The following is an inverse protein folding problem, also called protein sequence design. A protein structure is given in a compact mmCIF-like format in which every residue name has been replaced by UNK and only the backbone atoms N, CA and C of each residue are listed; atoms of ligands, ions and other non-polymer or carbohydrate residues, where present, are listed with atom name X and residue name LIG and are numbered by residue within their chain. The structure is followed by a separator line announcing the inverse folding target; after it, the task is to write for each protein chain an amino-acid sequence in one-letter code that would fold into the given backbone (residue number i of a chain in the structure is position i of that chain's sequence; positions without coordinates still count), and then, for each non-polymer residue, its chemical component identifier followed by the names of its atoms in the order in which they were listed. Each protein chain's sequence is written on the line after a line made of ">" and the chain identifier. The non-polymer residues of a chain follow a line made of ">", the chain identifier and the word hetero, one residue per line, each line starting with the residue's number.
data_IF_963529149362
#
_entry.id   IF_963529149362
#
_cell.length_a   1.000
_cell.length_b   1.000
_cell.length_c   1.000
_cell.angle_alpha   90.00
_cell.angle_beta   90.00
_cell.angle_gamma   90.00
#
_symmetry.space_group_name_H-M   'P 1'
#
loop_
_entity.id
_entity.type
_entity.pdbx_description
1 polymer ?
#
# COMPACT_ATOMS: atom_id res chain seq x y z
N UNK A 1 -48.98 15.87 -23.79
CA UNK A 1 -48.00 15.21 -24.32
C UNK A 1 -46.78 15.60 -24.76
N UNK A 2 -46.01 15.27 -24.15
CA UNK A 2 -44.41 15.88 -23.95
C UNK A 2 -44.03 15.29 -25.70
N UNK A 3 -42.98 16.20 -26.19
CA UNK A 3 -42.55 16.54 -27.59
C UNK A 3 -40.95 15.15 -27.16
N UNK A 4 -40.84 15.18 -26.05
CA UNK A 4 -39.21 14.20 -26.11
C UNK A 4 -39.98 12.95 -26.15
N UNK A 5 -41.69 12.33 -25.68
CA UNK A 5 -41.96 10.90 -25.52
C UNK A 5 -41.90 10.61 -27.00
N UNK A 6 -42.54 11.44 -28.23
CA UNK A 6 -42.72 11.33 -29.29
C UNK A 6 -40.92 10.83 -30.05
N UNK A 7 -39.98 11.87 -30.12
CA UNK A 7 -39.04 11.78 -30.54
C UNK A 7 -38.28 10.36 -30.35
N UNK A 8 -38.22 10.27 -28.57
CA UNK A 8 -38.13 8.41 -28.16
C UNK A 8 -38.11 7.81 -28.93
N UNK A 9 -39.92 7.70 -29.36
CA UNK A 9 -40.39 6.41 -29.73
C UNK A 9 -39.71 6.32 -31.12
N UNK A 10 -39.70 7.38 -32.20
CA UNK A 10 -38.78 7.58 -33.76
C UNK A 10 -37.37 6.90 -33.50
N UNK A 11 -36.88 7.43 -32.81
CA UNK A 11 -35.29 6.78 -32.41
C UNK A 11 -35.38 5.42 -31.85
N UNK A 12 -36.41 5.39 -31.41
CA UNK A 12 -36.15 3.65 -30.72
C UNK A 12 -37.01 2.67 -31.87
N UNK A 13 -37.07 3.38 -32.84
CA UNK A 13 -37.93 2.50 -34.11
C UNK A 13 -36.54 2.41 -35.55
N UNK A 14 -35.98 3.53 -35.38
CA UNK A 14 -34.53 3.89 -36.38
C UNK A 14 -33.46 2.87 -35.55
N UNK A 15 -33.68 2.50 -34.15
CA UNK A 15 -32.52 1.80 -33.79
C UNK A 15 -32.71 0.63 -33.51
N UNK A 16 -34.18 0.06 -33.61
CA UNK A 16 -34.50 -1.39 -33.86
C UNK A 16 -34.09 -2.24 -34.39
N UNK A 17 -33.25 -1.94 -35.89
CA UNK A 17 -32.83 -2.28 -36.99
C UNK A 17 -30.94 -2.28 -36.33
N UNK A 18 -30.18 -1.99 -35.59
CA UNK A 18 -29.13 -1.38 -35.42
C UNK A 18 -28.92 -2.28 -33.52
N UNK A 19 -28.35 -3.17 -33.83
CA UNK A 19 -28.37 -4.21 -33.05
C UNK A 19 -26.47 -3.78 -32.13
N UNK A 20 -26.75 -2.67 -31.24
CA UNK A 20 -25.40 -1.98 -30.55
C UNK A 20 -25.12 -3.68 -29.43
N UNK A 21 -24.22 -4.34 -29.96
CA UNK A 21 -23.80 -5.20 -29.15
C UNK A 21 -23.06 -5.33 -28.14
N UNK A 22 -21.81 -3.84 -28.28
CA UNK A 22 -21.32 -3.34 -27.00
C UNK A 22 -21.46 -2.07 -26.28
N UNK A 23 -22.52 -1.81 -26.33
CA UNK A 23 -23.40 -1.45 -25.00
C UNK A 23 -23.06 -0.88 -24.07
N UNK A 24 -22.77 -1.84 -23.23
CA UNK A 24 -22.05 -2.01 -21.57
C UNK A 24 -20.48 -1.92 -21.80
N UNK A 25 -20.05 -1.94 -22.76
CA UNK A 25 -18.46 -1.77 -23.08
C UNK A 25 -18.09 -0.69 -23.34
N UNK A 26 -19.21 0.27 -24.24
CA UNK A 26 -18.69 1.52 -24.57
C UNK A 26 -19.18 2.81 -23.14
N UNK A 27 -19.80 1.76 -22.40
CA UNK A 27 -20.57 2.52 -21.59
C UNK A 27 -19.48 2.39 -20.05
N UNK A 28 -19.26 1.40 -20.03
CA UNK A 28 -18.39 1.41 -18.79
C UNK A 28 -16.55 2.05 -19.32
N UNK A 29 -16.60 2.26 -20.33
CA UNK A 29 -15.06 2.99 -20.78
C UNK A 29 -15.22 4.55 -20.55
N UNK A 30 -16.82 4.97 -20.99
CA UNK A 30 -17.38 6.97 -21.05
C UNK A 30 -17.82 7.16 -19.53
N UNK A 31 -18.28 6.00 -18.75
CA UNK A 31 -19.06 6.61 -17.38
C UNK A 31 -19.09 5.36 -16.61
N UNK A 32 -17.82 5.14 -16.22
CA UNK A 32 -17.55 4.12 -15.07
C UNK A 32 -18.51 4.78 -13.90
N UNK A 33 -19.51 3.84 -13.66
CA UNK A 33 -20.58 3.87 -12.73
C UNK A 33 -20.11 3.71 -11.44
N UNK A 34 -18.65 3.02 -11.05
CA UNK A 34 -18.35 2.73 -9.77
C UNK A 34 -16.89 2.84 -9.59
N UNK A 35 -16.83 3.56 -8.04
CA UNK A 35 -15.07 3.43 -7.73
C UNK A 35 -14.22 2.56 -7.75
N UNK A 36 -14.99 1.23 -7.88
CA UNK A 36 -13.39 0.31 -7.82
C UNK A 36 -13.29 0.21 -9.04
N UNK A 37 -14.18 0.55 -10.49
CA UNK A 37 -14.17 0.41 -11.91
C UNK A 37 -13.05 1.80 -12.00
N UNK A 38 -13.56 3.17 -11.65
CA UNK A 38 -12.14 4.10 -11.59
C UNK A 38 -11.28 4.05 -10.81
N UNK A 39 -10.54 3.36 -10.29
CA UNK A 39 -9.36 2.85 -9.65
C UNK A 39 -8.76 1.74 -10.45
N UNK A 40 -9.82 0.62 -10.88
CA UNK A 40 -9.03 -0.43 -12.29
C UNK A 40 -8.74 0.22 -13.58
N UNK A 41 -9.24 1.28 -14.08
CA UNK A 41 -9.07 2.17 -14.98
C UNK A 41 -7.74 2.93 -14.65
N UNK A 42 -8.33 3.81 -13.78
CA UNK A 42 -6.49 4.28 -13.37
C UNK A 42 -4.95 3.60 -13.41
N UNK A 43 -5.28 2.69 -12.84
CA UNK A 43 -4.12 1.50 -12.73
C UNK A 43 -3.77 0.94 -14.23
N UNK A 44 -4.83 0.90 -14.93
CA UNK A 44 -4.97 0.03 -16.06
C UNK A 44 -4.27 1.30 -17.20
N UNK A 45 -4.35 2.77 -17.07
CA UNK A 45 -3.91 3.82 -17.42
C UNK A 45 -2.46 4.17 -17.33
N UNK A 46 -1.50 3.55 -18.19
CA UNK A 46 -0.19 3.81 -18.53
C UNK A 46 0.33 4.08 -17.76
N UNK A 47 0.38 3.68 -15.97
CA UNK A 47 1.04 4.35 -15.30
C UNK A 47 2.70 3.89 -15.19
N UNK A 48 3.09 4.73 -15.81
CA UNK A 48 4.56 4.80 -15.95
C UNK A 48 5.58 5.21 -14.53
N UNK A 49 5.46 4.39 -13.56
CA UNK A 49 5.99 4.94 -12.26
C UNK A 49 7.41 5.17 -12.73
N UNK A 50 8.14 6.20 -12.74
CA UNK A 50 9.52 6.31 -12.81
C UNK A 50 10.07 5.43 -12.04
N UNK A 51 10.92 4.32 -12.09
CA UNK A 51 11.17 3.19 -11.61
C UNK A 51 12.47 3.67 -10.86
N UNK A 52 13.29 4.61 -10.59
CA UNK A 52 14.67 5.41 -9.94
C UNK A 52 13.44 5.77 -8.61
N UNK A 53 12.96 6.69 -8.33
CA UNK A 53 11.92 7.33 -7.31
C UNK A 53 11.22 6.34 -6.87
N UNK A 54 10.62 5.17 -7.51
CA UNK A 54 9.89 4.35 -6.80
C UNK A 54 10.66 3.36 -5.94
N UNK A 55 12.00 3.06 -6.49
CA UNK A 55 13.21 1.85 -5.75
C UNK A 55 13.33 2.81 -5.05
N UNK A 56 13.60 4.16 -4.70
CA UNK A 56 13.94 5.07 -4.00
C UNK A 56 13.23 5.21 -2.53
N UNK A 57 11.76 5.32 -3.09
CA UNK A 57 10.87 5.45 -1.62
C UNK A 57 10.40 4.44 -1.21
N UNK A 58 10.76 3.13 -2.09
CA UNK A 58 10.31 1.90 -1.06
C UNK A 58 11.54 1.20 -0.31
N UNK A 59 12.57 1.73 -1.01
CA UNK A 59 14.34 1.21 0.26
C UNK A 59 13.71 2.35 1.60
N UNK A 60 13.74 3.10 1.38
CA UNK A 60 13.45 4.20 2.47
C UNK A 60 12.14 3.93 3.64
N UNK A 61 11.23 3.55 2.82
CA UNK A 61 10.42 2.46 3.47
C UNK A 61 10.81 1.74 4.49
N UNK A 62 11.25 0.96 3.65
CA UNK A 62 11.79 -0.46 3.95
C UNK A 62 13.05 -0.37 5.24
N UNK A 63 14.09 0.49 4.98
CA UNK A 63 15.04 1.15 5.90
C UNK A 63 14.27 1.20 7.30
N UNK A 64 13.43 2.43 7.53
CA UNK A 64 12.75 2.75 8.90
C UNK A 64 11.80 1.69 9.17
N UNK A 65 11.14 0.83 8.26
CA UNK A 65 10.78 -0.07 8.77
C UNK A 65 11.28 -1.39 10.01
N UNK A 66 12.34 -1.24 9.17
CA UNK A 66 13.69 -2.41 9.55
C UNK A 66 14.16 -1.54 10.81
N UNK A 67 15.19 -0.62 11.12
CA UNK A 67 15.05 0.31 11.74
C UNK A 67 14.28 0.01 13.40
N UNK A 68 12.78 0.24 12.97
CA UNK A 68 12.01 0.46 13.92
C UNK A 68 11.74 -1.29 14.91
N UNK A 69 11.87 -2.31 13.81
CA UNK A 69 11.81 -3.58 14.38
C UNK A 69 13.30 -4.35 14.63
N UNK A 70 14.48 -3.37 14.64
CA UNK A 70 15.41 -4.32 14.85
C UNK A 70 15.57 -3.03 16.52
N UNK A 71 14.99 -3.95 17.39
CA UNK A 71 15.33 -3.59 19.00
C UNK A 71 16.95 -3.35 18.96
N UNK A 72 17.16 -2.36 18.92
CA UNK A 72 18.80 -1.57 19.21
C UNK A 72 18.71 -1.37 20.50
N UNK A 73 17.99 -2.59 20.97
CA UNK A 73 18.46 -2.86 22.75
C UNK A 73 19.61 -2.32 23.45
N UNK A 74 19.40 -0.98 23.94
CA UNK A 74 20.67 -0.53 24.09
C UNK A 74 21.90 -1.45 24.50
N UNK A 75 23.25 -1.09 24.44
CA UNK A 75 24.04 -1.88 24.53
C UNK A 75 24.54 -1.32 25.99
N UNK A 76 23.76 -1.90 26.82
CA UNK A 76 23.83 -1.25 28.36
C UNK A 76 25.49 -1.17 28.29
N UNK A 77 25.64 0.19 28.68
CA UNK A 77 27.11 0.32 29.18
C UNK A 77 27.47 -0.60 30.28
N UNK A 78 28.43 -1.84 29.94
CA UNK A 78 28.91 -2.83 30.97
C UNK A 78 29.67 -2.69 31.74
N UNK A 79 29.54 -2.62 32.40
CA UNK A 79 30.65 -2.05 33.49
C UNK A 79 31.48 -3.07 33.83
N UNK A 80 32.58 -2.52 33.61
CA UNK A 80 33.92 -3.99 34.36
C UNK A 80 33.85 -3.72 35.85
N UNK A 81 34.02 -4.58 36.94
CA UNK A 81 34.34 -4.47 38.00
C UNK A 81 35.60 -5.26 38.09
N UNK A 82 36.58 -5.13 39.04
CA UNK A 82 37.17 -6.04 39.58
C UNK A 82 37.26 -6.63 40.80
N UNK A 83 37.28 -7.88 40.95
CA UNK A 83 36.81 -9.03 42.13
C UNK A 83 38.16 -9.59 42.38
N UNK A 84 38.86 -9.66 43.78
CA UNK A 84 39.70 -10.26 43.97
C UNK A 84 40.99 -10.25 43.41
N UNK A 85 41.11 -9.07 42.72
CA UNK A 85 42.22 -9.58 41.10
C UNK A 85 42.01 -9.59 40.08
N UNK A 86 40.23 -10.23 39.77
CA UNK A 86 40.05 -10.35 38.31
C UNK A 86 38.79 -9.90 37.75
N UNK A 87 38.97 -9.67 36.81
CA UNK A 87 38.08 -8.69 36.20
C UNK A 87 36.64 -9.43 35.97
N UNK A 88 35.28 -8.60 36.05
CA UNK A 88 33.91 -9.26 35.43
C UNK A 88 33.14 -8.38 35.21
N UNK A 89 31.94 -9.18 34.63
CA UNK A 89 31.34 -7.97 34.27
C UNK A 89 30.18 -8.07 35.29
N UNK A 90 29.80 -6.68 35.50
CA UNK A 90 28.69 -6.35 36.54
C UNK A 90 27.69 -7.12 36.66
N UNK A 91 26.91 -7.39 35.43
CA UNK A 91 25.62 -7.61 35.63
C UNK A 91 25.93 -9.80 36.33
N UNK A 92 26.75 -9.97 35.87
CA UNK A 92 27.14 -11.61 36.55
C UNK A 92 27.12 -11.99 37.40
N UNK A 93 27.72 -10.75 38.34
CA UNK A 93 27.90 -11.13 39.65
C UNK A 93 26.73 -10.02 40.50
N UNK A 94 26.33 -9.42 39.84
CA UNK A 94 24.47 -9.20 40.41
C UNK A 94 23.42 -10.37 41.01
N UNK A 95 24.02 -10.85 39.06
CA UNK A 95 22.61 -12.15 39.27
C UNK A 95 22.97 -13.42 39.88
N UNK A 96 24.61 -14.02 40.33
CA UNK A 96 25.19 -14.48 41.19
C UNK A 96 24.53 -14.43 42.74
N UNK A 97 24.87 -13.03 42.67
CA UNK A 97 24.70 -12.62 44.46
C UNK A 97 22.76 -12.37 44.34
N UNK A 98 21.68 -12.28 43.44
CA UNK A 98 21.09 -13.05 43.88
C UNK A 98 20.03 -14.28 44.02
N UNK A 99 21.02 -15.52 43.54
CA UNK A 99 20.36 -16.83 44.14
C UNK A 99 21.55 -17.16 44.77
N UNK A 100 22.27 -16.36 45.96
CA UNK A 100 22.20 -16.98 47.20
C UNK A 100 21.78 -16.54 48.53
#
# INVERSE_FOLDING_TARGET
>A
MNDQEKWKKQLDQELELIQFTKIEQVLAQTHPKTFKQKWSQWLNKEISLPLVPLVAATSIFLAIGVFQTLDLNEVESRELIEIQGNIYWSDMIAERMKQS
#
